data_IF_951003196492
#
_entry.id   IF_951003196492
#
_cell.length_a   1.000
_cell.length_b   1.000
_cell.length_c   1.000
_cell.angle_alpha   90.00
_cell.angle_beta   90.00
_cell.angle_gamma   90.00
#
_symmetry.space_group_name_H-M   'P 1'
#
loop_
_entity.id
_entity.type
_entity.pdbx_description
1 polymer ?
#
# COMPACT_ATOMS: atom_id res chain seq x y z
N UNK A 1 4.57 -20.68 -17.81
CA UNK A 1 3.67 -19.42 -17.29
C UNK A 1 4.29 -18.99 -15.68
N UNK A 2 4.95 -17.68 -14.83
CA UNK A 2 4.66 -17.49 -13.49
C UNK A 2 4.31 -16.78 -13.11
N UNK A 3 3.48 -16.98 -11.80
CA UNK A 3 2.09 -16.18 -11.98
C UNK A 3 2.54 -14.53 -11.50
N UNK A 4 4.49 -14.27 -10.35
CA UNK A 4 4.87 -13.78 -10.01
C UNK A 4 5.48 -12.38 -11.42
N UNK A 5 6.10 -12.88 -12.11
CA UNK A 5 7.13 -12.77 -13.37
C UNK A 5 6.01 -10.85 -13.25
N UNK A 6 6.81 -9.82 -13.72
CA UNK A 6 6.22 -8.25 -14.00
C UNK A 6 5.18 -8.07 -13.16
N UNK A 7 5.28 -8.39 -11.79
CA UNK A 7 4.24 -8.18 -10.60
C UNK A 7 5.06 -7.34 -9.80
N UNK A 8 4.60 -7.19 -8.28
CA UNK A 8 5.00 -6.07 -7.10
C UNK A 8 5.97 -7.10 -6.51
N UNK A 9 5.10 -8.50 -6.72
CA UNK A 9 5.75 -9.91 -5.62
C UNK A 9 6.94 -10.39 -6.69
N UNK A 10 7.41 -9.84 -7.36
CA UNK A 10 8.65 -10.82 -8.18
C UNK A 10 9.69 -10.58 -7.14
N UNK A 11 10.52 -11.46 -7.65
CA UNK A 11 11.84 -11.69 -6.31
C UNK A 11 11.27 -11.58 -5.03
N UNK A 12 10.02 -11.64 -4.10
CA UNK A 12 9.60 -12.21 -3.22
C UNK A 12 9.71 -13.62 -2.51
N UNK A 13 9.53 -13.52 -1.45
CA UNK A 13 9.67 -15.07 -0.67
C UNK A 13 8.32 -15.43 -0.38
N UNK A 14 7.20 -14.03 -0.16
CA UNK A 14 6.18 -13.95 0.47
C UNK A 14 5.02 -14.62 -0.56
N UNK A 15 3.89 -15.30 0.03
CA UNK A 15 3.31 -16.21 -0.38
C UNK A 15 1.96 -15.03 -1.00
N UNK A 16 1.47 -15.76 -2.24
CA UNK A 16 0.69 -14.64 -2.67
C UNK A 16 -0.80 -14.13 -2.09
N UNK A 17 -1.46 -14.87 -1.33
CA UNK A 17 -2.30 -15.30 -0.08
C UNK A 17 -1.88 -14.06 0.60
N UNK A 18 -0.64 -13.82 1.19
CA UNK A 18 0.05 -12.91 2.04
C UNK A 18 0.21 -11.43 1.20
N UNK A 19 0.45 -11.55 0.26
CA UNK A 19 0.56 -10.28 -0.66
C UNK A 19 -1.17 -9.63 -0.53
N UNK A 20 -2.22 -10.56 -1.30
CA UNK A 20 -3.32 -10.04 -1.50
C UNK A 20 -3.96 -9.87 -0.14
N UNK A 21 -3.74 -10.42 1.22
CA UNK A 21 -4.11 -10.17 2.47
C UNK A 21 -3.41 -8.60 2.63
N UNK A 22 -2.11 -8.53 2.65
CA UNK A 22 -1.92 -6.75 2.72
C UNK A 22 -2.23 -5.82 1.69
N UNK A 23 -2.52 -6.00 0.52
CA UNK A 23 -3.02 -5.34 -0.61
C UNK A 23 -4.74 -4.86 0.21
N UNK A 24 -5.31 -5.60 0.42
CA UNK A 24 -6.92 -5.55 0.99
C UNK A 24 -6.58 -5.02 2.08
N UNK A 25 -5.83 -4.74 3.22
CA UNK A 25 -5.78 -4.41 4.53
C UNK A 25 -5.01 -2.64 3.92
N UNK A 26 -4.33 -2.48 3.27
CA UNK A 26 -3.76 -1.50 2.78
C UNK A 26 -5.10 -0.32 2.08
N UNK A 27 -6.23 -1.07 1.61
CA UNK A 27 -7.16 -0.05 0.73
C UNK A 27 -8.16 -0.38 1.80
N UNK A 28 -8.25 -0.70 2.83
CA UNK A 28 -9.32 -0.54 4.11
C UNK A 28 -9.55 1.09 4.70
N UNK A 29 -8.17 1.59 4.88
CA UNK A 29 -8.24 3.03 5.53
C UNK A 29 -7.67 3.94 4.38
N UNK A 30 -8.48 4.79 4.27
CA UNK A 30 -8.19 6.71 3.31
C UNK A 30 -7.13 7.10 3.91
N UNK A 31 -6.66 6.96 5.27
CA UNK A 31 -5.11 7.71 5.89
C UNK A 31 -4.05 7.12 5.50
N UNK A 32 -4.13 5.42 4.79
CA UNK A 32 -3.47 4.64 4.76
C UNK A 32 -2.79 3.75 6.07
N UNK A 33 -2.02 2.82 6.30
CA UNK A 33 -1.69 2.07 7.22
C UNK A 33 -0.55 2.38 7.45
N UNK A 34 0.36 2.24 8.90
CA UNK A 34 1.63 1.93 9.40
C UNK A 34 2.08 0.55 9.44
N UNK A 35 3.48 0.66 8.85
CA UNK A 35 4.24 -1.11 8.67
C UNK A 35 4.10 -1.84 10.31
N UNK A 36 4.19 -1.15 10.80
CA UNK A 36 3.70 -2.07 12.61
C UNK A 36 2.34 -2.39 12.49
N UNK A 37 1.25 -1.65 12.36
CA UNK A 37 -0.11 -2.60 11.99
C UNK A 37 -0.09 -3.71 11.56
N UNK A 38 0.41 -3.36 9.93
CA UNK A 38 0.33 -4.25 8.92
C UNK A 38 0.94 -5.68 9.58
N UNK A 39 1.90 -5.53 10.07
CA UNK A 39 3.09 -6.26 10.44
C UNK A 39 2.20 -7.46 11.50
N UNK A 40 1.44 -6.34 12.21
CA UNK A 40 0.86 -7.18 13.21
C UNK A 40 -0.47 -7.56 12.76
N UNK A 41 -1.33 -7.19 11.87
CA UNK A 41 -2.70 -8.13 11.41
C UNK A 41 -2.07 -9.01 10.17
N UNK A 42 -0.85 -9.29 9.72
CA UNK A 42 -0.41 -10.13 8.63
C UNK A 42 -0.15 -11.21 9.77
N UNK A 43 0.73 -11.24 11.02
CA UNK A 43 1.47 -11.54 11.94
C UNK A 43 2.16 -11.64 11.48
N UNK A 44 3.12 -11.09 10.70
CA UNK A 44 4.56 -11.01 10.41
C UNK A 44 5.57 -11.13 11.65
N UNK A 45 7.26 -11.76 11.56
CA UNK A 45 7.27 -11.55 12.50
C UNK A 45 8.72 -10.30 12.54
N UNK A 46 8.70 -10.11 11.25
CA UNK A 46 9.85 -8.90 10.67
C UNK A 46 9.18 -7.53 10.63
N UNK A 47 9.40 -6.84 11.20
CA UNK A 47 9.32 -5.75 10.78
C UNK A 47 9.54 -4.89 9.53
N UNK A 48 10.66 -4.96 9.08
CA UNK A 48 11.33 -4.70 7.89
C UNK A 48 10.69 -5.43 6.67
N UNK A 49 10.25 -6.92 6.88
CA UNK A 49 9.53 -7.49 5.75
C UNK A 49 8.31 -6.79 5.43
N UNK A 50 7.10 -6.38 6.54
CA UNK A 50 6.50 -6.07 6.68
C UNK A 50 6.60 -4.12 5.73
N UNK A 51 7.79 -3.79 6.24
CA UNK A 51 8.27 -1.95 5.76
C UNK A 51 8.31 -2.13 4.06
N UNK A 52 9.10 -3.26 3.78
CA UNK A 52 9.32 -3.73 1.88
C UNK A 52 8.18 -3.85 1.45
N UNK A 53 7.12 -4.59 1.58
CA UNK A 53 5.61 -4.97 1.20
C UNK A 53 4.78 -3.38 1.01
N UNK A 54 4.54 -2.83 2.35
CA UNK A 54 3.93 -1.54 2.29
C UNK A 54 4.32 -0.63 1.25
N UNK A 55 5.62 -0.91 1.27
CA UNK A 55 6.23 0.52 -0.19
C UNK A 55 6.13 -0.66 -1.18
N UNK A 56 6.81 -1.34 -1.61
CA UNK A 56 6.01 -1.99 -3.15
C UNK A 56 4.74 -1.94 -3.10
N UNK A 57 3.51 -2.02 -2.48
CA UNK A 57 2.25 -2.01 -2.83
C UNK A 57 1.80 -0.13 -2.75
N UNK A 58 2.31 0.86 -1.76
CA UNK A 58 2.78 1.84 -2.45
C UNK A 58 3.65 2.46 -3.34
N UNK A 59 4.04 2.20 -3.64
CA UNK A 59 4.66 2.35 -5.23
C UNK A 59 3.86 1.86 -6.56
N UNK A 60 3.05 0.80 -6.32
CA UNK A 60 2.24 0.21 -7.36
C UNK A 60 0.96 1.19 -7.42
N UNK A 61 0.40 1.61 -6.29
CA UNK A 61 -0.48 2.66 -6.56
C UNK A 61 -0.07 4.13 -6.79
N UNK A 62 1.14 4.47 -6.38
CA UNK A 62 1.57 5.76 -7.22
C UNK A 62 1.56 5.45 -8.51
N UNK A 63 2.70 4.46 -9.05
CA UNK A 63 2.71 3.89 -10.58
C UNK A 63 1.10 3.88 -11.16
N UNK A 64 0.47 3.15 -10.55
CA UNK A 64 -0.89 3.08 -11.43
C UNK A 64 -1.53 4.75 -11.54
N UNK A 65 -1.62 5.70 -10.77
CA UNK A 65 -1.74 7.30 -10.08
C UNK A 65 -0.89 8.23 -11.07
N UNK A 66 0.07 7.80 -11.61
CA UNK A 66 0.73 8.67 -12.66
C UNK A 66 0.69 8.41 -14.00
N UNK A 67 -0.59 7.50 -14.45
CA UNK A 67 -0.81 7.13 -15.46
C UNK A 67 -1.60 7.99 -16.10
N UNK A 68 -2.91 8.36 -14.96
CA UNK A 68 -3.50 9.47 -14.87
C UNK A 68 -3.50 10.88 -15.08
N UNK A 69 -4.23 11.52 -15.84
CA UNK A 69 -3.81 13.11 -15.63
C UNK A 69 -5.57 13.96 -15.48
N UNK A 70 -5.62 14.40 -14.47
CA UNK A 70 -6.84 14.81 -14.37
C UNK A 70 -7.14 16.23 -15.33
N UNK A 71 -8.35 16.28 -15.54
CA UNK A 71 -8.51 17.29 -16.69
C UNK A 71 -10.64 18.30 -16.17
N UNK A 72 -10.40 18.90 -16.62
CA UNK A 72 -11.71 19.70 -16.51
C UNK A 72 -11.60 20.41 -15.24
N UNK A 73 -12.73 20.20 -14.61
CA UNK A 73 -12.82 21.40 -12.92
C UNK A 73 -12.03 20.07 -12.16
N UNK A 74 -11.82 20.40 -11.66
CA UNK A 74 -10.94 19.66 -10.69
C UNK A 74 -11.38 19.82 -9.30
N UNK A 75 -11.76 19.31 -8.09
CA UNK A 75 -12.25 19.96 -6.56
C UNK A 75 -11.61 18.56 -6.02
N UNK A 76 -10.88 19.40 -4.97
CA UNK A 76 -10.23 18.64 -3.66
C UNK A 76 -11.32 19.05 -2.59
N UNK A 77 -11.43 17.35 -1.84
CA UNK A 77 -12.30 17.38 -0.85
C UNK A 77 -11.23 16.30 0.26
N UNK A 78 -11.75 16.85 1.59
CA UNK A 78 -11.10 15.74 2.72
C UNK A 78 -9.83 15.97 3.03
N UNK A 79 -9.15 17.25 2.76
CA UNK A 79 -7.86 17.44 2.92
C UNK A 79 -7.11 18.00 4.49
N UNK A 80 -6.88 17.09 5.55
CA UNK A 80 -6.79 17.74 6.59
C UNK A 80 -5.08 17.96 7.00
N UNK A 81 -4.83 19.11 7.19
CA UNK A 81 -3.27 19.37 7.38
C UNK A 81 -3.11 19.97 9.12
N UNK A 82 -2.05 19.82 9.56
CA UNK A 82 -1.41 20.35 10.92
C UNK A 82 -2.15 19.59 12.36
N UNK A 83 -1.60 19.74 13.40
CA UNK A 83 -1.65 19.54 14.69
C UNK A 83 -3.15 20.20 14.99
N UNK A 84 -3.70 19.22 15.41
CA UNK A 84 -5.14 19.84 16.40
C UNK A 84 -4.45 20.13 17.88
N UNK A 85 -4.02 21.53 18.34
CA UNK A 85 -3.59 22.14 19.56
C UNK A 85 -4.95 22.31 20.07
N UNK A 86 -5.24 21.72 21.51
CA UNK A 86 -5.99 21.96 22.39
C UNK A 86 -7.27 22.80 22.54
#
# INVERSE_FOLDING_TARGET
MRIRAGTILEHTKLSILTAVRAIFLVTQDKRGVSALLLMRQLGMSSYDTAWRLLHRIREAMRSRDATYTLSGVIELDGADFGEQKD
#
